data_IF_385231813097
#
_entry.id   IF_385231813097
#
_cell.length_a   1.000
_cell.length_b   1.000
_cell.length_c   1.000
_cell.angle_alpha   90.00
_cell.angle_beta   90.00
_cell.angle_gamma   90.00
#
_symmetry.space_group_name_H-M   'P 1'
#
loop_
_entity.id
_entity.type
_entity.pdbx_description
1 polymer ?
#
# COMPACT_ATOMS: atom_id res chain seq x y z
N UNK A 1 -9.27 1.77 4.05
CA UNK A 1 -9.67 0.50 4.69
C UNK A 1 -8.19 -0.43 4.22
N UNK A 2 -8.52 -0.78 3.57
CA UNK A 2 -7.09 -2.27 3.32
C UNK A 2 -5.86 -1.48 3.78
N UNK A 3 -5.43 0.06 3.82
CA UNK A 3 -4.07 0.40 3.93
C UNK A 3 -4.17 0.23 5.53
N UNK A 4 -5.00 1.14 6.09
CA UNK A 4 -5.42 0.92 7.38
C UNK A 4 -5.00 -0.75 8.14
N UNK A 5 -5.82 -1.77 7.22
CA UNK A 5 -5.96 -3.05 8.11
C UNK A 5 -4.27 -3.38 7.70
N UNK A 6 -3.30 -3.26 6.93
CA UNK A 6 -2.60 -3.38 6.99
C UNK A 6 -1.37 -3.27 7.65
N UNK A 7 -1.38 -1.70 8.70
CA UNK A 7 -0.71 -1.02 9.96
C UNK A 7 -0.84 -2.47 11.28
N UNK A 8 -2.38 -2.31 10.91
CA UNK A 8 -3.16 -3.04 12.55
C UNK A 8 -2.44 -4.45 12.33
N UNK A 9 -2.19 -5.07 11.25
CA UNK A 9 -1.74 -6.59 10.87
C UNK A 9 -0.61 -6.45 11.27
N UNK A 10 0.54 -5.62 10.65
CA UNK A 10 2.08 -5.51 11.24
C UNK A 10 2.41 -5.55 12.45
N UNK A 11 1.47 -4.68 13.35
CA UNK A 11 1.76 -4.43 14.62
C UNK A 11 1.10 -6.04 15.45
N UNK A 12 -0.03 -6.41 15.15
CA UNK A 12 -0.51 -7.63 15.56
C UNK A 12 0.26 -9.16 15.83
N UNK A 13 0.68 -9.02 14.60
CA UNK A 13 1.37 -10.60 14.65
C UNK A 13 3.03 -10.68 14.62
N UNK A 14 3.15 -10.88 15.55
CA UNK A 14 4.95 -10.68 16.01
C UNK A 14 5.65 -11.44 15.34
N UNK A 15 4.81 -11.90 14.30
CA UNK A 15 5.88 -13.01 12.83
C UNK A 15 6.64 -12.41 11.77
N UNK A 16 6.26 -10.92 11.62
CA UNK A 16 6.61 -9.70 10.36
C UNK A 16 7.19 -9.02 10.78
N UNK A 17 8.42 -8.63 10.88
CA UNK A 17 9.42 -7.78 11.08
C UNK A 17 8.41 -6.41 10.81
N UNK A 18 8.96 -5.09 11.48
CA UNK A 18 8.32 -3.99 11.51
C UNK A 18 10.05 -3.87 11.23
N UNK A 19 10.76 -3.18 10.25
CA UNK A 19 12.37 -2.81 10.04
C UNK A 19 11.77 -1.36 10.10
N UNK A 20 11.94 -1.02 11.52
CA UNK A 20 12.27 0.33 12.18
C UNK A 20 13.51 0.75 12.28
N UNK A 21 13.82 2.14 11.79
CA UNK A 21 15.05 2.83 11.75
C UNK A 21 15.47 2.56 10.63
N UNK A 22 15.01 2.63 9.46
CA UNK A 22 15.58 2.71 8.08
C UNK A 22 16.51 3.69 7.49
N UNK A 23 17.79 3.76 7.71
CA UNK A 23 18.72 4.43 7.61
C UNK A 23 18.84 4.61 6.03
N UNK A 24 18.76 3.26 5.62
CA UNK A 24 19.31 2.72 4.17
C UNK A 24 18.03 1.93 3.57
N UNK A 25 17.30 2.61 2.64
CA UNK A 25 16.28 2.33 2.06
C UNK A 25 16.29 1.30 1.14
N UNK A 26 17.71 0.94 0.51
CA UNK A 26 17.78 0.15 -0.58
C UNK A 26 18.01 -1.04 0.40
N UNK A 27 18.79 -1.26 1.63
CA UNK A 27 19.09 -2.14 2.16
C UNK A 27 17.79 -2.98 2.51
N UNK A 28 17.50 -2.23 3.32
CA UNK A 28 16.07 -2.30 3.97
C UNK A 28 14.70 -2.86 2.79
N UNK A 29 15.15 -2.54 1.88
CA UNK A 29 13.74 -3.48 0.71
C UNK A 29 14.23 -5.08 0.60
N UNK A 30 15.85 -4.72 0.46
CA UNK A 30 16.34 -6.12 0.27
C UNK A 30 16.05 -7.11 1.54
N UNK A 31 15.94 -6.58 2.47
CA UNK A 31 15.79 -7.38 3.85
C UNK A 31 14.27 -7.63 3.92
N UNK A 32 13.35 -6.76 3.76
CA UNK A 32 11.83 -6.84 4.01
C UNK A 32 11.60 -8.23 2.12
N UNK A 33 12.31 -8.29 1.24
CA UNK A 33 12.04 -9.77 0.28
C UNK A 33 12.62 -10.72 0.92
N UNK A 34 13.71 -10.08 1.92
CA UNK A 34 13.93 -11.66 2.05
C UNK A 34 13.21 -12.27 3.17
N UNK A 35 13.07 -11.81 4.28
CA UNK A 35 11.50 -12.10 4.88
C UNK A 35 10.51 -12.71 4.12
N UNK A 36 9.95 -12.14 3.34
CA UNK A 36 8.56 -12.75 2.43
C UNK A 36 9.20 -13.91 1.99
N UNK A 37 10.34 -14.15 1.42
CA UNK A 37 11.20 -15.17 0.62
C UNK A 37 11.01 -16.41 1.45
N UNK A 38 11.47 -16.21 2.87
CA UNK A 38 11.52 -16.84 3.82
C UNK A 38 10.21 -17.62 4.62
N UNK A 39 9.51 -16.66 4.90
CA UNK A 39 7.75 -16.57 4.65
C UNK A 39 7.00 -17.95 3.51
N UNK A 40 8.03 -18.06 2.52
CA UNK A 40 7.60 -18.97 1.56
C UNK A 40 6.52 -17.73 0.72
N UNK A 41 6.49 -16.66 0.93
CA UNK A 41 5.66 -15.73 0.26
C UNK A 41 5.64 -15.91 -1.80
N UNK A 42 4.64 -16.11 -2.43
CA UNK A 42 5.07 -15.75 -3.71
C UNK A 42 5.69 -14.57 -4.62
N UNK A 43 6.50 -15.07 -5.22
CA UNK A 43 7.31 -13.90 -5.71
C UNK A 43 6.11 -13.10 -6.69
N UNK A 44 5.53 -13.80 -7.38
CA UNK A 44 4.57 -13.35 -8.19
C UNK A 44 3.47 -11.75 -7.43
N UNK A 45 3.25 -11.09 -7.93
CA UNK A 45 2.00 -9.99 -7.51
C UNK A 45 2.24 -9.27 -6.24
N UNK A 46 3.62 -9.07 -5.78
CA UNK A 46 4.06 -8.31 -4.66
C UNK A 46 3.77 -6.95 -5.40
N UNK A 47 3.55 -5.88 -4.13
CA UNK A 47 3.72 -4.54 -4.61
C UNK A 47 3.82 -3.76 -3.45
N UNK A 48 4.64 -2.52 -3.80
CA UNK A 48 5.22 -1.56 -2.35
C UNK A 48 4.29 -0.27 -2.44
N UNK A 49 3.96 0.04 -1.62
CA UNK A 49 2.95 1.13 -1.04
C UNK A 49 4.08 2.24 -0.27
N UNK A 50 4.24 3.31 -0.57
CA UNK A 50 5.10 3.92 -0.13
C UNK A 50 4.30 5.71 0.56
N UNK A 51 4.97 6.18 1.36
CA UNK A 51 4.39 7.54 1.71
C UNK A 51 5.39 8.58 0.52
N UNK A 52 4.79 9.81 0.60
CA UNK A 52 5.98 10.79 -0.31
C UNK A 52 6.35 11.13 -0.01
N UNK A 53 6.95 11.19 1.69
CA UNK A 53 8.42 11.28 2.34
C UNK A 53 8.97 10.00 1.89
N UNK A 54 8.79 8.67 2.00
CA UNK A 54 10.06 7.63 1.71
C UNK A 54 10.07 7.88 0.29
N UNK A 55 9.35 7.93 -1.03
CA UNK A 55 9.38 8.25 -2.23
C UNK A 55 10.34 9.42 -2.29
N UNK A 56 10.47 10.56 -1.63
CA UNK A 56 11.58 11.44 -2.19
C UNK A 56 12.82 10.88 -1.58
N UNK A 57 13.48 9.97 -0.70
CA UNK A 57 14.12 9.21 0.29
C UNK A 57 14.71 7.93 -0.95
N UNK A 58 13.86 7.67 -1.65
CA UNK A 58 14.22 6.67 -2.33
C UNK A 58 14.41 7.24 -4.12
N UNK A 59 13.93 8.16 -4.14
CA UNK A 59 14.20 9.33 -5.29
C UNK A 59 15.76 9.70 -4.96
N UNK A 60 16.29 9.83 -3.47
CA UNK A 60 17.53 10.96 -3.36
C UNK A 60 18.86 9.50 -3.53
N UNK A 61 18.42 8.04 -3.54
CA UNK A 61 19.47 6.80 -3.91
C UNK A 61 19.64 6.39 -5.54
N UNK A 62 21.07 6.80 -5.63
CA UNK A 62 21.34 6.64 -6.84
C UNK A 62 20.69 5.26 -7.68
N UNK A 63 20.97 4.49 -7.34
CA UNK A 63 20.23 3.21 -7.71
C UNK A 63 18.68 3.21 -8.30
N UNK A 64 18.03 4.39 -7.79
CA UNK A 64 16.79 4.18 -8.63
C UNK A 64 16.15 5.08 -9.11
N UNK A 65 17.69 5.96 -9.44
CA UNK A 65 17.41 7.23 -10.21
C UNK A 65 18.24 6.89 -11.99
N UNK A 66 18.95 5.86 -11.64
CA UNK A 66 19.71 5.76 -12.86
C UNK A 66 19.19 4.81 -13.57
N UNK A 67 18.38 5.51 -14.97
CA UNK A 67 17.50 5.00 -16.29
C UNK A 67 18.18 3.41 -16.44
N UNK A 68 19.24 3.05 -16.29
CA UNK A 68 19.21 1.41 -16.51
C UNK A 68 18.62 0.67 -15.34
N UNK A 69 18.27 0.87 -14.42
CA UNK A 69 17.58 0.00 -13.36
C UNK A 69 15.65 0.57 -13.82
N UNK A 70 15.50 1.47 -14.46
CA UNK A 70 14.02 2.21 -14.91
C UNK A 70 13.20 1.47 -16.03
N UNK A 71 14.13 0.60 -16.82
CA UNK A 71 13.39 -0.39 -17.88
C UNK A 71 12.20 0.03 -18.95
N UNK A 72 11.58 1.33 -18.48
CA UNK A 72 10.94 1.73 -19.41
C UNK A 72 10.87 3.01 -19.22
N UNK A 73 11.12 4.64 -20.04
CA UNK A 73 11.56 5.60 -20.18
C UNK A 73 10.31 6.47 -19.62
N UNK A 74 8.84 5.77 -18.87
CA UNK A 74 7.56 6.26 -18.67
C UNK A 74 7.54 6.81 -16.86
N UNK A 75 8.24 7.92 -17.20
CA UNK A 75 8.10 8.49 -15.73
C UNK A 75 6.48 8.68 -15.23
N UNK A 76 6.46 8.54 -13.91
CA UNK A 76 5.48 8.96 -13.18
C UNK A 76 3.78 9.43 -13.98
N UNK A 77 3.40 8.72 -14.28
CA UNK A 77 2.33 8.39 -14.40
C UNK A 77 1.06 7.38 -13.25
N UNK A 78 0.09 8.56 -13.04
CA UNK A 78 -1.16 8.05 -12.13
C UNK A 78 -0.82 7.87 -10.98
N UNK A 79 0.62 7.78 -10.31
CA UNK A 79 0.61 7.32 -8.95
C UNK A 79 1.64 6.26 -8.71
N UNK A 80 2.01 6.21 -10.04
CA UNK A 80 2.75 4.39 -10.25
C UNK A 80 4.23 4.78 -10.90
N UNK A 81 5.00 4.86 -9.90
CA UNK A 81 6.53 5.53 -10.15
C UNK A 81 7.40 4.37 -10.76
N UNK A 82 6.99 3.08 -10.74
CA UNK A 82 7.65 2.36 -11.59
C UNK A 82 8.01 0.95 -11.02
N UNK A 83 8.77 0.18 -10.97
CA UNK A 83 9.36 -1.41 -10.97
C UNK A 83 10.34 -0.96 -10.09
N UNK A 84 10.95 -1.81 -8.94
CA UNK A 84 11.85 -1.89 -8.03
C UNK A 84 11.80 -3.39 -7.45
N UNK A 85 12.82 -4.01 -7.71
CA UNK A 85 13.29 -5.36 -7.53
C UNK A 85 11.90 -6.01 -8.32
N UNK A 86 11.34 -6.13 -9.22
CA UNK A 86 10.13 -6.42 -10.16
C UNK A 86 8.97 -6.35 -9.16
N UNK A 87 8.98 -5.67 -8.49
CA UNK A 87 7.61 -4.79 -7.70
C UNK A 87 7.10 -3.80 -8.20
N UNK A 88 5.81 -3.31 -8.45
CA UNK A 88 5.24 -2.15 -8.69
C UNK A 88 4.97 -1.51 -7.61
N UNK A 89 5.75 -0.02 -7.46
CA UNK A 89 5.67 0.69 -6.34
C UNK A 89 4.01 1.77 -6.57
N UNK A 90 3.57 1.98 -5.54
CA UNK A 90 2.53 2.78 -5.42
C UNK A 90 3.01 3.72 -4.85
N UNK A 91 2.53 5.42 -4.39
CA UNK A 91 2.64 6.25 -3.81
C UNK A 91 0.74 6.39 -2.66
N UNK A 92 0.90 6.81 -1.95
CA UNK A 92 -0.37 7.08 -1.13
C UNK A 92 0.00 8.02 0.29
N UNK A 93 -0.89 9.23 0.29
CA UNK A 93 -0.58 9.42 1.56
C UNK A 93 -1.71 9.16 3.06
N UNK A 94 -2.24 7.99 2.40
CA UNK A 94 -2.95 7.31 3.25
C UNK A 94 -2.08 6.13 4.67
N UNK A 95 -0.93 6.52 3.63
CA UNK A 95 0.02 4.87 4.62
C UNK A 95 0.50 5.71 5.91
N UNK A 96 0.05 6.01 6.95
CA UNK A 96 0.68 6.57 8.01
C UNK A 96 0.12 8.11 8.29
N UNK A 97 0.63 8.16 9.62
CA UNK A 97 0.58 9.68 10.14
C UNK A 97 1.41 10.51 9.99
N UNK A 98 1.52 11.57 9.58
CA UNK A 98 2.56 13.02 9.29
C UNK A 98 4.00 12.48 8.84
N UNK A 99 4.37 13.42 9.10
CA UNK A 99 5.93 13.01 8.32
C UNK A 99 6.54 11.43 8.31
N UNK A 100 6.33 10.97 8.61
CA UNK A 100 6.95 9.31 9.18
C UNK A 100 7.16 8.56 7.48
N UNK A 101 8.18 8.39 7.36
CA UNK A 101 8.90 7.94 6.03
C UNK A 101 8.23 6.11 6.22
N UNK A 102 7.09 5.71 5.90
CA UNK A 102 6.80 4.30 5.73
C UNK A 102 6.51 3.93 4.41
N UNK A 103 6.99 2.20 4.73
CA UNK A 103 6.15 1.60 3.23
C UNK A 103 5.86 0.16 3.69
N UNK A 104 5.55 -0.30 2.97
CA UNK A 104 4.47 -1.49 3.09
C UNK A 104 4.94 -2.15 1.77
N UNK A 105 5.37 -3.31 1.93
CA UNK A 105 5.21 -4.41 0.67
C UNK A 105 4.61 -5.72 0.98
N UNK A 106 3.40 -5.92 0.31
CA UNK A 106 3.03 -7.06 0.51
C UNK A 106 2.47 -7.39 -0.84
N UNK A 107 1.92 -9.08 -0.43
CA UNK A 107 1.34 -9.80 -2.09
C UNK A 107 0.17 -9.60 -1.82
N UNK A 108 -0.39 -9.86 -3.39
CA UNK A 108 -2.14 -9.17 -3.29
C UNK A 108 -3.00 -10.42 -2.81
N UNK A 109 -2.65 -11.62 -2.60
CA UNK A 109 -3.18 -12.70 -1.90
C UNK A 109 -3.60 -12.72 -0.27
N UNK A 110 -2.54 -11.46 0.51
CA UNK A 110 -2.53 -11.11 1.33
C UNK A 110 -3.66 -10.44 2.10
N UNK A 111 -4.38 -9.07 0.83
CA UNK A 111 -5.83 -8.48 0.90
C UNK A 111 -6.80 -9.02 0.50
N UNK A 112 -7.78 -8.91 1.06
CA UNK A 112 -9.21 -8.70 0.42
C UNK A 112 -10.07 -8.36 1.32
N UNK A 113 -10.94 -7.69 -0.38
CA UNK A 113 -11.76 -6.76 -0.12
C UNK A 113 -13.13 -7.52 -0.82
N UNK A 114 -14.57 -7.33 0.07
CA UNK A 114 -15.18 -7.99 0.19
C UNK A 114 -16.72 -7.15 -0.28
N UNK A 115 -17.00 -7.58 -1.19
CA UNK A 115 -18.18 -5.98 -1.30
C UNK A 115 -19.54 -6.76 -1.37
N UNK A 116 -20.63 -6.68 -0.35
CA UNK A 116 -21.54 -6.99 -0.14
C UNK A 116 -22.71 -6.26 -1.41
N UNK A 117 -22.56 -5.30 -1.10
CA UNK A 117 -23.66 -4.31 -1.83
C UNK A 117 -22.78 -3.78 -2.69
N UNK A 118 -23.39 -3.88 -3.91
CA UNK A 118 -22.59 -2.48 -4.65
C UNK A 118 -23.31 -0.81 -4.60
N UNK A 119 -22.92 0.09 -5.07
CA UNK A 119 -23.54 1.01 -4.85
C UNK A 119 -24.69 0.89 -5.25
N UNK A 120 -25.76 1.26 -4.51
CA UNK A 120 -27.09 2.03 -4.55
C UNK A 120 -27.46 3.11 -4.34
N UNK A 121 -28.32 3.53 -5.35
CA UNK A 121 -28.81 4.95 -5.75
C UNK A 121 -30.63 4.74 -4.88
N UNK A 122 -30.66 6.56 -4.27
CA UNK A 122 -32.38 6.38 -4.32
C UNK A 122 -32.77 8.05 -4.06
N UNK A 123 -33.74 8.28 -4.74
CA UNK A 123 -34.15 9.66 -4.59
C UNK A 123 -35.55 9.68 -3.83
N UNK A 124 -35.61 11.10 -3.07
CA UNK A 124 -36.91 10.29 -2.79
C UNK A 124 -36.84 12.09 -2.51
N UNK A 125 -38.60 12.44 -2.63
CA UNK A 125 -39.07 13.94 -2.33
C UNK A 125 -39.11 14.35 -0.64
N UNK A 126 -38.82 15.42 -0.47
CA UNK A 126 -38.66 15.77 1.06
C UNK A 126 -39.56 16.98 1.52
N UNK A 127 -40.61 16.83 1.22
CA UNK A 127 -42.10 18.28 1.51
C UNK A 127 -41.75 18.43 2.55
N UNK A 128 -40.92 18.66 3.80
CA UNK A 128 -40.87 19.32 5.22
C UNK A 128 -39.65 21.10 4.13
N UNK A 129 -38.97 20.39 3.29
CA UNK A 129 -37.74 21.40 2.66
C UNK A 129 -37.81 21.51 1.45
N UNK A 130 -38.75 21.33 0.36
CA UNK A 130 -39.05 21.48 -0.77
C UNK A 130 -37.91 20.99 -1.48
N UNK A 131 -37.21 19.85 -1.01
CA UNK A 131 -36.01 19.63 -2.05
C UNK A 131 -36.40 17.77 -2.64
N UNK A 132 -35.35 17.67 -3.23
CA UNK A 132 -35.04 16.31 -3.68
C UNK A 132 -34.05 15.65 -2.57
N UNK A 133 -33.73 14.44 -2.16
CA UNK A 133 -32.90 14.01 -1.48
C UNK A 133 -32.40 12.52 -1.83
N UNK A 134 -31.25 12.46 -2.45
CA UNK A 134 -30.17 11.68 -3.07
C UNK A 134 -29.21 10.98 -2.07
N UNK A 135 -29.55 9.87 -2.04
CA UNK A 135 -29.15 8.95 -1.25
C UNK A 135 -28.24 7.54 -1.65
N UNK A 136 -26.93 7.44 -1.43
CA UNK A 136 -26.32 6.55 -2.20
C UNK A 136 -25.48 5.96 -0.67
N UNK A 137 -25.88 4.15 -0.84
CA UNK A 137 -25.29 3.39 -0.08
C UNK A 137 -24.20 2.56 -0.70
N UNK A 138 -23.46 1.60 -0.06
CA UNK A 138 -22.47 0.72 -0.61
C UNK A 138 -22.23 -0.07 0.78
N UNK A 139 -21.98 -1.19 0.89
CA UNK A 139 -21.84 -2.25 1.90
C UNK A 139 -20.16 -3.41 1.59
N UNK A 140 -19.60 -2.73 1.79
CA UNK A 140 -18.24 -3.04 1.56
C UNK A 140 -17.55 -3.97 3.46
N UNK A 141 -16.53 -4.44 3.14
CA UNK A 141 -15.53 -5.02 3.75
C UNK A 141 -14.16 -5.07 3.69
N UNK A 142 -12.79 -4.79 4.42
CA UNK A 142 -11.67 -5.00 3.99
C UNK A 142 -11.32 -5.84 5.38
N UNK A 143 -10.42 -6.67 4.74
CA UNK A 143 -9.19 -7.79 5.75
C UNK A 143 -7.90 -8.41 5.22
N UNK A 144 -7.14 -8.06 5.90
CA UNK A 144 -5.86 -8.80 6.10
C UNK A 144 -6.07 -10.25 6.82
N UNK A 145 -6.07 -10.91 5.53
CA UNK A 145 -5.75 -12.51 5.28
C UNK A 145 -4.61 -13.06 6.07
N UNK A 146 -3.79 -13.48 5.40
CA UNK A 146 -2.31 -14.05 5.58
C UNK A 146 -1.06 -12.25 6.24
N UNK A 147 -1.48 -12.14 7.13
CA UNK A 147 -0.58 -10.84 7.69
C UNK A 147 0.79 -11.15 7.26
N UNK A 148 1.40 -12.56 7.48
CA UNK A 148 2.82 -12.99 7.07
C UNK A 148 3.13 -12.33 5.89
N UNK A 149 2.38 -12.48 4.72
CA UNK A 149 2.77 -11.97 3.33
C UNK A 149 2.52 -9.69 3.75
N UNK A 150 2.45 -9.14 4.84
CA UNK A 150 3.14 -8.03 4.34
C UNK A 150 4.44 -7.69 5.46
N UNK A 151 4.91 -7.05 5.09
CA UNK A 151 6.33 -6.18 5.68
C UNK A 151 6.11 -4.87 5.94
N UNK A 152 5.94 -4.26 6.90
CA UNK A 152 6.63 -3.31 7.22
C UNK A 152 7.68 -2.31 7.42
N UNK A 153 8.18 -1.21 6.93
CA UNK A 153 9.45 -0.43 6.89
C UNK A 153 9.00 0.79 6.99
N UNK A 154 9.44 1.12 8.49
CA UNK A 154 9.49 3.20 9.17
C UNK A 154 10.84 3.00 9.41
N UNK A 155 11.27 4.77 9.17
CA UNK A 155 12.09 5.07 9.69
C UNK A 155 11.96 6.25 11.04
#
# INVERSE_FOLDING_TARGET
>A
ALITDMDGASALTGGNAVIASVTNWDASLLIAIENLNDGDVPVNDRAIIVTPSCMTALMSTARFTEQAFIGDGKAIKNGKIGMIYGMEVYMSTQVGTGNTEKAFMFQKDALVLATQQSIRTQTQYVQSQLADLFTADTVYGSKVVRAGSIQELTS
#
